data_IF_963755818948
#
_entry.id   IF_963755818948
#
_cell.length_a   1.000
_cell.length_b   1.000
_cell.length_c   1.000
_cell.angle_alpha   90.00
_cell.angle_beta   90.00
_cell.angle_gamma   90.00
#
_symmetry.space_group_name_H-M   'P 1'
#
loop_
_entity.id
_entity.type
_entity.pdbx_description
1 polymer ?
#
# COMPACT_ATOMS: atom_id res chain seq x y z
N UNK A 1 19.90 -5.02 0.94
CA UNK A 1 20.09 -3.81 0.68
C UNK A 1 19.26 -2.50 -0.17
N UNK A 2 18.83 -1.83 0.33
CA UNK A 2 17.30 -1.13 -0.07
C UNK A 2 17.95 -0.11 -0.88
N UNK A 3 17.80 -0.26 -2.24
CA UNK A 3 17.87 0.47 -3.11
C UNK A 3 16.58 1.35 -3.32
N UNK A 4 16.38 3.22 -3.52
CA UNK A 4 15.10 3.75 -3.58
C UNK A 4 15.64 4.28 -5.17
N UNK A 5 14.48 4.74 -5.87
CA UNK A 5 14.53 5.26 -7.43
C UNK A 5 14.72 6.87 -6.90
N UNK A 6 15.41 8.07 -7.40
CA UNK A 6 14.78 9.22 -7.26
C UNK A 6 15.02 9.63 -8.62
N UNK A 7 14.15 11.50 -8.54
CA UNK A 7 14.68 11.76 -9.96
C UNK A 7 14.98 13.05 -9.70
N UNK A 8 15.33 13.65 -10.91
CA UNK A 8 15.80 14.71 -10.64
C UNK A 8 15.13 15.99 -11.08
N UNK A 9 14.93 17.31 -10.09
CA UNK A 9 14.19 18.25 -10.45
C UNK A 9 14.50 19.50 -11.35
N UNK A 10 14.27 18.72 -12.47
CA UNK A 10 14.53 19.82 -13.78
C UNK A 10 13.53 21.25 -13.59
N UNK A 11 14.43 22.42 -13.33
CA UNK A 11 13.12 23.36 -13.78
C UNK A 11 12.64 23.16 -15.58
N UNK A 12 11.47 23.83 -15.30
CA UNK A 12 10.45 23.66 -16.21
C UNK A 12 11.10 23.37 -18.09
N UNK A 13 10.94 22.42 -18.49
CA UNK A 13 10.75 21.71 -19.94
C UNK A 13 12.01 21.37 -20.23
N UNK A 14 12.77 20.35 -19.60
CA UNK A 14 13.56 19.84 -19.32
C UNK A 14 13.58 18.30 -18.43
N UNK A 15 13.30 17.08 -19.10
CA UNK A 15 12.92 15.74 -18.89
C UNK A 15 13.86 15.46 -17.75
N UNK A 16 12.92 15.08 -16.57
CA UNK A 16 13.21 14.70 -15.20
C UNK A 16 14.47 13.68 -15.33
N UNK A 17 15.54 13.06 -15.21
CA UNK A 17 16.58 11.73 -14.81
C UNK A 17 16.18 11.00 -13.67
N UNK A 18 16.06 10.12 -14.22
CA UNK A 18 15.77 8.52 -13.02
C UNK A 18 16.97 8.18 -12.84
N UNK A 19 17.00 7.42 -11.43
CA UNK A 19 18.25 6.63 -11.04
C UNK A 19 18.05 6.06 -9.69
N UNK A 20 18.89 5.32 -9.48
CA UNK A 20 19.09 4.23 -8.15
C UNK A 20 19.46 4.50 -7.07
N UNK A 21 19.53 5.18 -5.94
CA UNK A 21 20.43 5.43 -5.02
C UNK A 21 20.00 4.56 -3.71
N UNK A 22 21.05 3.36 -3.10
CA UNK A 22 21.11 3.38 -2.11
C UNK A 22 21.40 3.76 -0.68
N UNK A 23 19.96 3.65 0.28
CA UNK A 23 19.49 4.97 1.26
C UNK A 23 18.95 3.32 2.63
N UNK A 24 20.14 4.14 3.50
CA UNK A 24 19.10 2.89 4.94
C UNK A 24 17.90 3.32 4.84
N UNK A 25 16.80 2.24 5.77
CA UNK A 25 15.92 2.85 6.28
C UNK A 25 15.80 3.58 7.03
N UNK A 26 16.56 3.47 7.89
CA UNK A 26 16.56 4.40 8.90
C UNK A 26 16.91 6.20 8.59
N UNK A 27 17.44 6.26 7.24
CA UNK A 27 18.16 7.50 7.21
C UNK A 27 17.15 8.64 6.21
N UNK A 28 16.91 9.99 6.95
CA UNK A 28 15.62 10.95 6.29
C UNK A 28 16.20 10.77 4.55
N UNK A 29 15.07 11.10 3.90
CA UNK A 29 15.34 11.24 2.19
C UNK A 29 16.56 12.01 1.91
N UNK A 30 17.47 11.93 1.28
CA UNK A 30 17.95 12.60 0.11
C UNK A 30 17.51 14.01 -0.45
N UNK A 31 17.67 14.85 -0.53
CA UNK A 31 17.39 16.21 -0.79
C UNK A 31 17.58 16.67 -2.27
N UNK A 32 19.62 16.36 -2.08
CA UNK A 32 20.16 16.39 -2.98
C UNK A 32 21.10 15.27 -3.75
N UNK A 33 21.43 15.35 -4.23
CA UNK A 33 22.38 14.31 -5.34
C UNK A 33 23.65 13.77 -4.62
N UNK A 34 24.07 13.31 -3.86
CA UNK A 34 25.59 12.85 -3.62
C UNK A 34 26.61 13.20 -4.36
N UNK A 35 26.41 13.01 -5.70
CA UNK A 35 27.49 13.36 -6.85
C UNK A 35 27.49 14.56 -7.72
N UNK A 36 26.52 15.21 -7.74
CA UNK A 36 26.63 16.19 -8.59
C UNK A 36 25.41 17.64 -7.87
N UNK A 37 25.56 17.72 -6.56
CA UNK A 37 24.27 18.49 -5.92
C UNK A 37 23.56 18.90 -6.68
N UNK A 38 22.93 18.07 -7.45
CA UNK A 38 21.25 18.82 -7.89
C UNK A 38 20.11 18.36 -7.05
N UNK A 39 19.17 18.87 -7.25
CA UNK A 39 18.15 18.68 -6.32
C UNK A 39 17.53 17.63 -6.80
N UNK A 40 16.73 16.51 -6.31
CA UNK A 40 16.02 14.96 -5.98
C UNK A 40 15.18 15.15 -5.32
N UNK A 41 14.11 14.38 -5.63
CA UNK A 41 12.90 13.63 -5.06
C UNK A 41 12.77 12.37 -4.89
N UNK A 42 12.50 11.45 -4.04
CA UNK A 42 12.48 10.11 -3.51
C UNK A 42 11.07 9.87 -4.66
N UNK A 43 11.06 8.60 -5.51
CA UNK A 43 9.87 8.40 -6.70
C UNK A 43 9.70 7.23 -6.19
N UNK A 44 7.81 7.13 -5.24
CA UNK A 44 7.53 5.90 -4.69
C UNK A 44 6.36 5.28 -6.13
N UNK A 45 7.58 4.72 -7.00
CA UNK A 45 6.76 3.80 -7.73
C UNK A 45 6.37 2.73 -7.28
N UNK A 46 5.00 2.81 -6.32
CA UNK A 46 4.34 1.95 -5.91
C UNK A 46 2.88 1.66 -6.88
N UNK A 47 3.00 0.18 -7.60
CA UNK A 47 1.85 0.12 -8.70
C UNK A 47 0.51 0.36 -8.39
N UNK A 48 0.68 1.80 -9.62
CA UNK A 48 -0.86 2.21 -9.89
C UNK A 48 -1.86 1.21 -9.31
N UNK A 49 -1.92 2.18 -7.68
CA UNK A 49 -3.16 1.81 -7.15
C UNK A 49 -4.43 1.65 -7.93
N UNK A 50 -4.84 0.61 -7.28
CA UNK A 50 -6.38 0.12 -8.96
C UNK A 50 -7.01 1.31 -9.31
N UNK A 51 -6.18 2.00 -10.48
CA UNK A 51 -6.85 2.64 -10.88
C UNK A 51 -8.53 2.68 -10.86
N UNK A 52 -8.87 3.99 -10.23
CA UNK A 52 -10.19 4.06 -10.26
C UNK A 52 -11.46 3.92 -11.39
N UNK A 53 -11.52 2.29 -11.66
CA UNK A 53 -12.55 1.45 -11.72
C UNK A 53 -13.27 1.07 -10.77
N UNK A 54 -14.90 1.27 -10.64
CA UNK A 54 -15.54 0.52 -9.83
C UNK A 54 -15.06 -0.72 -9.72
N UNK A 55 -14.58 -1.16 -8.54
CA UNK A 55 -14.69 -3.07 -7.72
C UNK A 55 -15.86 -3.62 -8.59
N UNK A 56 -15.52 -4.61 -10.00
CA UNK A 56 -16.55 -5.07 -10.22
C UNK A 56 -17.37 -6.05 -9.58
N UNK A 57 -18.85 -5.52 -9.84
CA UNK A 57 -19.52 -5.88 -8.76
C UNK A 57 -19.45 -7.90 -8.14
N UNK A 58 -19.17 -8.58 -9.24
CA UNK A 58 -18.34 -9.46 -8.51
C UNK A 58 -17.53 -9.63 -8.10
N UNK A 59 -16.58 -8.75 -7.44
CA UNK A 59 -15.60 -8.77 -5.93
C UNK A 59 -16.22 -7.63 -5.31
N UNK A 60 -17.01 -7.53 -5.13
CA UNK A 60 -18.03 -6.86 -4.25
C UNK A 60 -18.44 -8.21 -3.15
N UNK A 61 -17.96 -8.30 -2.50
CA UNK A 61 -18.84 -9.20 -1.50
C UNK A 61 -19.73 -8.59 -0.69
N UNK A 62 -20.81 -8.87 0.05
CA UNK A 62 -22.43 -8.37 0.65
C UNK A 62 -21.72 -8.81 1.99
N UNK A 63 -21.49 -8.22 2.63
CA UNK A 63 -21.35 -8.22 4.27
C UNK A 63 -21.96 -8.80 5.31
N UNK A 64 -23.02 -9.06 4.82
CA UNK A 64 -24.35 -9.63 5.32
C UNK A 64 -24.77 -11.03 5.04
N UNK A 65 -23.83 -11.65 3.65
CA UNK A 65 -23.82 -13.25 3.99
C UNK A 65 -22.77 -13.96 4.88
N UNK A 66 -23.23 -15.00 5.42
CA UNK A 66 -22.08 -15.67 6.72
C UNK A 66 -20.99 -16.21 5.71
N UNK A 67 -21.09 -16.46 4.27
CA UNK A 67 -19.47 -16.34 3.57
C UNK A 67 -18.74 -15.15 3.62
N UNK A 68 -18.89 -13.78 4.06
CA UNK A 68 -18.11 -12.87 4.01
C UNK A 68 -17.63 -12.23 5.38
N UNK A 69 -18.20 -12.98 5.90
CA UNK A 69 -17.01 -13.61 7.23
C UNK A 69 -16.16 -14.42 7.09
N UNK A 70 -14.60 -14.13 7.64
CA UNK A 70 -13.54 -15.01 7.57
C UNK A 70 -13.48 -16.28 8.36
N UNK A 71 -13.18 -17.20 7.78
CA UNK A 71 -13.23 -18.46 8.16
C UNK A 71 -12.67 -18.12 9.55
N UNK A 72 -13.50 -18.53 10.95
CA UNK A 72 -13.42 -18.55 12.13
C UNK A 72 -12.37 -19.60 12.63
N UNK A 73 -11.84 -20.39 11.59
CA UNK A 73 -10.69 -21.17 12.03
C UNK A 73 -9.51 -20.67 11.69
N UNK A 74 -9.46 -19.21 12.07
CA UNK A 74 -8.27 -18.50 12.66
C UNK A 74 -8.48 -17.99 13.80
N UNK A 75 -9.60 -18.20 14.62
CA UNK A 75 -9.97 -17.73 15.92
C UNK A 75 -10.15 -18.79 16.76
N UNK A 76 -10.38 -19.87 16.42
CA UNK A 76 -10.83 -20.82 17.21
C UNK A 76 -9.60 -21.95 18.13
N UNK A 77 -8.62 -21.41 18.24
CA UNK A 77 -7.13 -21.55 19.12
C UNK A 77 -7.66 -21.42 20.56
N UNK A 78 -8.91 -20.75 20.99
CA UNK A 78 -9.00 -20.27 22.03
C UNK A 78 -10.81 -20.07 22.48
N UNK A 79 -11.68 -21.03 22.70
CA UNK A 79 -13.43 -20.73 23.68
C UNK A 79 -14.40 -20.87 22.89
N UNK A 80 -15.49 -21.96 22.87
CA UNK A 80 -16.67 -22.26 22.75
C UNK A 80 -17.25 -21.12 23.48
N UNK A 81 -18.27 -20.18 23.04
CA UNK A 81 -19.79 -20.31 23.90
C UNK A 81 -21.00 -19.43 23.26
N UNK A 82 -21.60 -20.46 22.74
CA UNK A 82 -23.26 -19.95 22.91
C UNK A 82 -23.93 -19.02 21.77
N UNK A 83 -25.09 -19.44 20.91
CA UNK A 83 -25.57 -18.56 20.06
C UNK A 83 -27.27 -18.29 21.41
N UNK A 84 -28.03 -17.07 21.00
CA UNK A 84 -29.00 -17.13 21.97
C UNK A 84 -29.88 -16.76 21.04
N UNK A 85 -30.97 -17.45 20.77
CA UNK A 85 -31.99 -17.37 19.68
C UNK A 85 -32.92 -16.83 21.27
N UNK A 86 -33.98 -15.12 20.73
CA UNK A 86 -34.90 -15.01 21.40
C UNK A 86 -35.98 -15.01 20.56
N UNK A 87 -36.77 -16.03 20.73
CA UNK A 87 -38.40 -16.14 20.11
C UNK A 87 -39.46 -14.98 20.68
N UNK A 88 -39.92 -14.31 20.42
CA UNK A 88 -40.42 -13.15 21.05
C UNK A 88 -42.17 -13.93 20.60
N UNK A 89 -43.05 -13.84 21.62
CA UNK A 89 -44.11 -14.26 21.22
C UNK A 89 -44.99 -12.92 21.14
#
# INVERSE_FOLDING_TARGET
MPTYTYETLSKTGADPQRFEIFQRMSDDPLLFHPTNGQRIKRIITGGQGIRRGAIRRSTVVNKSLPAASACKCATQAIGHHRHNHTHNH
#
